data_IF_892192771518
#
_entry.id   IF_892192771518
#
_cell.length_a   1.000
_cell.length_b   1.000
_cell.length_c   1.000
_cell.angle_alpha   90.00
_cell.angle_beta   90.00
_cell.angle_gamma   90.00
#
_symmetry.space_group_name_H-M   'P 1'
#
loop_
_entity.id
_entity.type
_entity.pdbx_description
1 polymer ?
#
# COMPACT_ATOMS: atom_id res chain seq x y z
N UNK A 1 -25.49 56.63 7.98
CA UNK A 1 -25.04 55.01 7.47
C UNK A 1 -25.58 54.47 9.11
N UNK A 2 -27.14 54.16 9.03
CA UNK A 2 -27.58 52.81 9.99
C UNK A 2 -26.80 51.60 10.54
N UNK A 3 -27.21 51.47 11.68
CA UNK A 3 -26.86 50.17 11.99
C UNK A 3 -27.21 48.62 11.49
N UNK A 4 -28.73 49.01 10.68
CA UNK A 4 -28.99 48.30 10.06
C UNK A 4 -28.00 48.02 8.61
N UNK A 5 -27.60 48.62 7.98
CA UNK A 5 -26.12 48.50 7.09
C UNK A 5 -25.36 47.50 7.43
N UNK A 6 -24.67 47.63 8.34
CA UNK A 6 -23.74 46.77 8.98
C UNK A 6 -24.13 45.40 9.34
N UNK A 7 -25.57 45.35 9.94
CA UNK A 7 -26.12 44.07 10.12
C UNK A 7 -26.80 43.05 8.69
N UNK A 8 -26.74 44.09 7.31
CA UNK A 8 -27.41 43.19 6.05
C UNK A 8 -25.88 42.64 5.69
N UNK A 9 -24.46 43.60 5.96
CA UNK A 9 -23.24 43.39 5.52
C UNK A 9 -23.13 41.89 6.33
N UNK A 10 -22.76 42.03 7.43
CA UNK A 10 -22.49 40.50 8.41
C UNK A 10 -23.49 39.29 7.62
N UNK A 11 -24.56 39.70 7.03
CA UNK A 11 -25.24 38.34 7.12
C UNK A 11 -25.14 38.26 5.21
N UNK A 12 -24.74 38.91 4.49
CA UNK A 12 -24.44 38.59 3.12
C UNK A 12 -23.20 37.94 2.71
N UNK A 13 -22.03 37.68 3.93
CA UNK A 13 -20.93 36.87 3.98
C UNK A 13 -20.93 35.37 4.00
N UNK A 14 -22.01 35.29 3.78
CA UNK A 14 -22.65 33.67 3.90
C UNK A 14 -22.45 33.42 2.08
N UNK A 15 -21.57 33.19 1.96
CA UNK A 15 -20.98 32.88 0.32
C UNK A 15 -21.49 31.37 0.30
N UNK A 16 -22.45 30.94 0.00
CA UNK A 16 -23.18 29.69 -0.19
C UNK A 16 -22.02 28.81 -0.82
N UNK A 17 -21.42 28.18 -0.27
CA UNK A 17 -20.15 26.91 -0.93
C UNK A 17 -21.23 25.83 -1.91
N UNK A 18 -21.08 26.49 -3.52
CA UNK A 18 -22.21 25.98 -4.54
C UNK A 18 -21.28 24.50 -4.89
N UNK A 19 -21.64 23.59 -4.53
CA UNK A 19 -21.37 21.84 -4.98
C UNK A 19 -21.91 22.05 -5.87
N UNK A 20 -20.85 22.59 -7.02
CA UNK A 20 -20.55 22.22 -8.66
C UNK A 20 -20.05 20.66 -8.47
N UNK A 21 -20.88 19.82 -9.52
CA UNK A 21 -20.32 18.58 -10.01
C UNK A 21 -19.00 18.33 -10.16
N UNK A 22 -18.40 19.71 -10.95
CA UNK A 22 -16.92 19.54 -10.96
C UNK A 22 -16.24 19.99 -10.31
N UNK A 23 -16.53 20.43 -8.72
CA UNK A 23 -15.60 20.25 -7.47
C UNK A 23 -15.94 19.13 -7.11
N UNK A 24 -17.03 18.23 -6.33
CA UNK A 24 -17.70 16.84 -6.45
C UNK A 24 -16.09 15.88 -7.04
N UNK A 25 -16.05 15.79 -8.22
CA UNK A 25 -15.26 15.42 -9.50
C UNK A 25 -13.78 15.69 -8.91
N UNK A 26 -13.37 16.85 -8.34
CA UNK A 26 -11.97 17.11 -8.32
C UNK A 26 -12.06 16.55 -7.21
N UNK A 27 -12.55 16.56 -6.30
CA UNK A 27 -12.30 16.20 -5.11
C UNK A 27 -12.00 14.46 -4.76
N UNK A 28 -13.06 14.04 -5.32
CA UNK A 28 -12.82 12.19 -5.91
C UNK A 28 -12.02 12.19 -6.32
N UNK A 29 -11.18 12.68 -7.14
CA UNK A 29 -10.13 12.59 -8.12
C UNK A 29 -8.55 12.74 -7.45
N UNK A 30 -8.76 13.60 -6.89
CA UNK A 30 -7.76 13.85 -5.51
C UNK A 30 -7.40 13.09 -4.70
N UNK A 31 -8.45 12.47 -4.25
CA UNK A 31 -8.84 11.49 -2.61
C UNK A 31 -8.45 10.02 -3.81
N UNK A 32 -8.70 9.39 -4.91
CA UNK A 32 -8.48 8.53 -5.55
C UNK A 32 -6.85 8.51 -5.96
N UNK A 33 -5.97 9.78 -6.02
CA UNK A 33 -4.51 9.83 -6.25
C UNK A 33 -3.91 9.95 -5.16
N UNK A 34 -4.53 10.37 -4.02
CA UNK A 34 -4.00 10.67 -2.90
C UNK A 34 -3.70 9.31 -1.83
N UNK A 35 -4.96 8.36 -2.39
CA UNK A 35 -4.80 6.82 -1.63
C UNK A 35 -3.69 6.25 -2.55
N UNK A 36 -3.55 6.77 -3.91
CA UNK A 36 -2.58 5.82 -5.06
C UNK A 36 -1.62 6.41 -4.47
N UNK A 37 -0.92 7.65 -4.13
CA UNK A 37 -0.12 7.83 -3.39
C UNK A 37 0.67 7.45 -2.10
N UNK A 38 -0.20 7.31 -0.99
CA UNK A 38 -0.30 7.07 0.42
C UNK A 38 0.05 5.03 0.31
N UNK A 39 -0.46 4.88 -0.83
CA UNK A 39 -0.01 2.99 -0.84
C UNK A 39 0.92 2.83 -1.60
N UNK A 40 1.55 3.65 -2.58
CA UNK A 40 2.85 3.60 -3.29
C UNK A 40 3.59 4.45 -2.74
N UNK A 41 3.98 5.10 -1.88
CA UNK A 41 4.53 5.75 -0.88
C UNK A 41 5.18 4.66 -0.10
N UNK A 42 4.06 4.05 0.82
CA UNK A 42 4.30 2.66 1.66
C UNK A 42 5.10 1.72 1.30
N UNK A 43 4.84 1.50 -0.20
CA UNK A 43 5.31 0.68 -1.10
C UNK A 43 6.68 0.80 -1.45
N UNK A 44 7.15 1.86 -1.94
CA UNK A 44 8.07 2.37 -1.54
C UNK A 44 9.16 2.57 -1.00
N UNK A 45 8.81 3.05 0.11
CA UNK A 45 9.41 2.45 1.51
C UNK A 45 9.63 0.81 2.21
N UNK A 46 8.83 0.22 1.68
CA UNK A 46 9.27 -1.23 1.81
C UNK A 46 10.23 -1.60 0.74
N UNK A 47 9.53 -1.19 -0.28
CA UNK A 47 11.04 -1.55 -1.53
C UNK A 47 12.23 -1.83 -0.90
N UNK A 48 12.26 -0.50 -0.48
CA UNK A 48 13.80 -0.11 0.32
C UNK A 48 14.09 -0.34 1.52
N UNK A 49 13.35 -1.03 1.79
CA UNK A 49 13.88 -1.78 3.38
C UNK A 49 13.95 -3.37 2.62
N UNK A 50 13.59 -3.92 1.78
CA UNK A 50 13.71 -5.31 1.16
C UNK A 50 14.87 -5.86 1.13
N UNK A 51 15.34 -4.84 -0.26
CA UNK A 51 16.17 -4.72 -0.69
C UNK A 51 16.41 -6.20 -1.39
N UNK A 52 17.17 -5.97 -2.99
CA UNK A 52 17.21 -7.04 -3.65
C UNK A 52 18.15 -7.66 -3.01
N UNK A 53 17.68 -8.71 -2.83
CA UNK A 53 18.14 -10.01 -2.69
C UNK A 53 18.01 -10.94 -3.76
N UNK A 54 19.69 -11.44 -4.23
CA UNK A 54 19.90 -11.96 -5.54
C UNK A 54 19.91 -13.54 -4.65
N UNK A 55 19.17 -14.46 -5.50
CA UNK A 55 19.46 -15.40 -4.56
C UNK A 55 20.78 -16.46 -5.55
N UNK A 56 21.95 -16.41 -4.87
CA UNK A 56 23.46 -17.19 -5.45
C UNK A 56 23.06 -19.03 -5.32
N UNK A 57 22.92 -19.57 -6.42
CA UNK A 57 22.91 -20.95 -5.94
C UNK A 57 24.69 -21.66 -5.83
N UNK A 58 24.64 -21.39 -4.81
CA UNK A 58 26.02 -22.27 -4.29
C UNK A 58 25.69 -23.94 -4.53
N UNK A 59 26.50 -23.71 -5.77
CA UNK A 59 27.07 -25.31 -6.23
C UNK A 59 27.92 -26.15 -5.47
N UNK A 60 27.81 -27.10 -4.42
CA UNK A 60 28.77 -27.52 -3.99
C UNK A 60 30.25 -27.75 -4.38
N UNK A 61 31.18 -27.10 -4.61
CA UNK A 61 32.24 -27.30 -5.34
C UNK A 61 32.91 -28.99 -4.86
N UNK A 62 32.92 -29.66 -6.05
CA UNK A 62 32.57 -31.70 -5.92
C UNK A 62 34.42 -31.67 -6.37
N UNK A 63 35.41 -30.60 -5.95
CA UNK A 63 37.00 -30.70 -5.40
C UNK A 63 37.41 -30.51 -4.31
N UNK A 64 37.05 -31.42 -3.38
CA UNK A 64 37.63 -31.84 -1.52
C UNK A 64 38.29 -32.84 -2.08
N UNK A 65 39.46 -33.02 -2.32
CA UNK A 65 40.67 -33.96 -2.77
C UNK A 65 40.18 -35.02 -1.89
N UNK A 66 40.40 -36.12 -2.36
CA UNK A 66 41.47 -37.27 -2.05
C UNK A 66 41.58 -38.36 -3.12
N UNK A 67 42.70 -38.15 -3.64
CA UNK A 67 43.39 -39.38 -4.71
C UNK A 67 43.26 -40.22 -5.77
N UNK A 68 44.10 -39.82 -6.45
CA UNK A 68 44.75 -40.10 -7.94
C UNK A 68 44.69 -41.95 -7.72
N UNK A 69 43.54 -42.37 -6.87
CA UNK A 69 43.53 -44.03 -7.00
C UNK A 69 42.36 -44.92 -7.86
N UNK A 70 41.90 -44.88 -8.99
CA UNK A 70 40.58 -45.16 -9.40
C UNK A 70 41.01 -45.94 -10.40
N UNK A 71 40.52 -47.45 -10.04
CA UNK A 71 41.15 -48.69 -10.99
C UNK A 71 40.00 -49.15 -12.06
N UNK A 72 40.21 -48.85 -13.01
CA UNK A 72 39.50 -48.71 -14.30
C UNK A 72 37.97 -49.07 -14.93
N UNK A 73 37.72 -50.02 -13.60
CA UNK A 73 36.34 -50.94 -13.64
C UNK A 73 35.37 -50.35 -12.78
N UNK A 74 35.22 -49.32 -12.04
CA UNK A 74 33.94 -48.58 -11.46
C UNK A 74 32.84 -48.62 -11.81
N UNK A 75 31.55 -48.62 -12.72
CA UNK A 75 30.90 -48.45 -13.36
C UNK A 75 30.13 -47.70 -12.13
N UNK A 76 30.26 -45.85 -12.73
CA UNK A 76 29.38 -45.26 -11.70
C UNK A 76 27.94 -44.87 -11.79
N UNK A 77 27.08 -45.20 -11.49
CA UNK A 77 25.35 -45.27 -11.62
C UNK A 77 25.22 -43.93 -10.88
N UNK A 78 24.25 -43.25 -11.72
CA UNK A 78 24.30 -42.09 -11.26
C UNK A 78 23.37 -42.20 -9.84
N UNK A 79 23.68 -41.28 -8.90
CA UNK A 79 23.55 -41.18 -7.35
C UNK A 79 22.28 -40.37 -7.71
N UNK A 80 20.39 -41.42 -7.86
CA UNK A 80 19.23 -39.78 -7.41
C UNK A 80 18.82 -39.18 -6.35
N UNK A 81 20.13 -39.36 -5.13
CA UNK A 81 20.24 -37.92 -4.11
C UNK A 81 19.81 -37.16 -4.39
N UNK A 82 18.63 -36.44 -4.00
CA UNK A 82 18.78 -34.82 -3.76
C UNK A 82 20.17 -34.64 -3.59
N UNK A 83 20.26 -33.39 -4.15
CA UNK A 83 21.81 -32.22 -3.65
C UNK A 83 21.01 -31.51 -2.94
N UNK A 84 21.68 -31.21 -1.85
CA UNK A 84 20.83 -30.07 -0.73
C UNK A 84 21.62 -28.63 -1.22
N UNK A 85 20.46 -28.02 -1.91
CA UNK A 85 20.69 -26.81 -2.47
C UNK A 85 21.01 -25.78 -1.07
N UNK A 86 21.99 -25.68 -0.82
CA UNK A 86 21.58 -24.49 0.18
C UNK A 86 21.81 -23.04 -0.42
N UNK A 87 20.37 -21.94 -0.39
CA UNK A 87 20.45 -20.91 -1.11
C UNK A 87 21.28 -20.10 0.10
N UNK A 88 21.78 -19.48 -0.48
CA UNK A 88 22.61 -18.07 -0.01
C UNK A 88 22.19 -16.90 -0.74
N UNK A 89 21.52 -15.81 0.01
CA UNK A 89 21.19 -14.14 -0.04
C UNK A 89 22.31 -13.67 -0.25
N UNK A 90 23.05 -12.79 -1.33
CA UNK A 90 24.01 -12.07 -0.71
C UNK A 90 22.92 -10.25 -0.85
N UNK A 91 22.92 -9.46 0.08
CA UNK A 91 22.41 -8.14 0.02
C UNK A 91 22.64 -7.19 -0.76
N UNK A 92 22.22 -6.99 -1.88
CA UNK A 92 22.59 -6.23 -2.62
C UNK A 92 22.31 -3.89 -2.05
N UNK A 93 23.07 -3.57 -2.09
CA UNK A 93 23.01 -1.95 -1.97
C UNK A 93 21.91 -1.64 -1.54
N UNK A 94 21.19 -1.22 -0.48
CA UNK A 94 19.94 -0.79 -0.02
C UNK A 94 19.28 0.80 -1.40
N UNK A 95 18.51 0.66 -2.00
CA UNK A 95 18.73 2.25 -2.70
C UNK A 95 17.52 3.08 -2.00
N UNK A 96 18.45 3.64 -1.24
CA UNK A 96 17.62 4.30 0.44
C UNK A 96 16.77 5.62 -0.58
N UNK A 97 17.05 6.19 -1.72
CA UNK A 97 16.31 7.25 -1.90
C UNK A 97 14.71 6.94 -2.45
N UNK A 98 14.59 5.79 -2.64
CA UNK A 98 12.96 5.03 -2.11
C UNK A 98 12.30 5.11 -1.10
N UNK A 99 13.03 4.98 -0.10
CA UNK A 99 12.50 5.07 1.02
C UNK A 99 12.36 6.76 1.28
N UNK A 100 13.22 8.06 0.75
CA UNK A 100 13.25 8.96 1.21
C UNK A 100 11.76 9.77 -0.09
N UNK A 101 11.79 9.20 -1.12
CA UNK A 101 10.75 9.63 -2.16
C UNK A 101 9.54 9.26 -1.45
N UNK A 102 9.27 7.94 -0.97
CA UNK A 102 8.20 7.33 -0.82
C UNK A 102 7.85 8.29 0.79
N UNK A 103 8.92 8.32 1.69
CA UNK A 103 8.56 9.17 2.98
C UNK A 103 8.09 10.72 2.42
N UNK A 104 8.49 11.17 1.52
CA UNK A 104 8.27 13.01 0.84
C UNK A 104 7.00 13.00 0.57
N UNK A 105 6.15 11.49 0.02
CA UNK A 105 5.14 11.56 -0.66
C UNK A 105 4.40 11.76 0.47
N UNK A 106 4.05 10.62 1.23
CA UNK A 106 3.68 10.36 2.42
C UNK A 106 3.36 11.57 3.45
N UNK A 107 4.64 12.56 3.36
CA UNK A 107 4.43 13.55 4.30
C UNK A 107 3.56 14.17 3.68
N UNK A 108 3.94 14.81 2.27
CA UNK A 108 3.10 15.33 1.65
C UNK A 108 1.41 14.99 0.88
N UNK A 109 1.12 14.15 1.50
CA UNK A 109 -0.28 13.62 1.56
C UNK A 109 -1.03 13.80 3.18
N UNK A 110 -0.06 13.20 4.13
CA UNK A 110 -0.82 13.66 5.34
C UNK A 110 -1.40 14.84 5.12
N UNK A 111 -0.64 15.73 4.85
CA UNK A 111 -0.89 17.15 5.18
C UNK A 111 -2.26 17.78 4.26
N UNK A 112 -2.84 17.13 3.11
CA UNK A 112 -3.94 17.40 2.35
C UNK A 112 -5.00 17.00 2.94
N UNK A 113 -5.48 15.66 3.70
CA UNK A 113 -7.17 15.63 4.37
C UNK A 113 -6.52 16.25 5.69
N UNK A 114 -5.83 17.12 6.06
CA UNK A 114 -6.09 17.73 7.31
C UNK A 114 -6.92 19.54 6.88
N UNK A 115 -6.57 19.27 5.27
CA UNK A 115 -7.68 20.81 4.56
C UNK A 115 -8.58 20.78 4.75
N UNK A 116 -9.64 20.04 4.50
CA UNK A 116 -10.70 19.48 4.43
C UNK A 116 -11.90 19.66 5.32
N UNK A 117 -12.58 21.41 4.34
CA UNK A 117 -13.66 21.88 5.73
C UNK A 117 -15.23 21.00 6.20
N UNK A 118 -15.06 19.60 5.76
CA UNK A 118 -16.42 18.78 5.92
C UNK A 118 -16.16 18.70 7.27
N UNK A 119 -15.12 18.54 7.90
CA UNK A 119 -15.35 17.85 9.65
C UNK A 119 -15.63 18.51 10.19
N UNK A 120 -16.19 19.42 9.92
CA UNK A 120 -17.23 20.06 11.41
C UNK A 120 -18.37 19.73 11.81
N UNK A 121 -19.57 19.83 10.24
CA UNK A 121 -21.17 19.10 10.05
C UNK A 121 -21.59 17.49 10.40
N UNK A 122 -21.12 16.66 9.31
CA UNK A 122 -21.88 14.96 9.49
C UNK A 122 -20.68 14.46 9.90
N UNK A 123 -20.50 14.72 11.52
CA UNK A 123 -19.80 13.06 12.03
C UNK A 123 -18.38 12.75 11.26
N UNK A 124 -17.28 13.42 11.43
CA UNK A 124 -15.70 12.69 10.62
C UNK A 124 -15.28 12.11 11.20
N UNK A 125 -15.52 11.09 11.87
CA UNK A 125 -15.42 9.56 12.02
C UNK A 125 -15.88 8.55 11.43
N UNK A 126 -17.33 8.99 10.97
CA UNK A 126 -17.63 8.09 10.30
C UNK A 126 -17.47 8.08 8.45
N UNK A 127 -17.18 9.37 8.26
CA UNK A 127 -16.56 9.50 6.59
C UNK A 127 -15.13 8.62 6.33
N UNK A 128 -14.65 8.77 7.92
CA UNK A 128 -13.16 8.66 8.08
C UNK A 128 -12.89 7.26 7.79
N UNK A 129 -13.92 6.27 8.70
CA UNK A 129 -14.29 4.94 8.57
C UNK A 129 -14.83 4.04 7.59
N UNK A 130 -15.56 5.03 6.73
CA UNK A 130 -15.55 4.74 4.89
C UNK A 130 -14.93 4.55 3.99
N UNK A 131 -13.76 5.79 4.54
CA UNK A 131 -12.83 6.11 3.12
C UNK A 131 -11.58 4.77 3.90
N UNK A 132 -11.28 4.42 5.57
CA UNK A 132 -11.07 2.99 5.81
C UNK A 132 -11.32 1.89 4.71
N UNK A 133 -12.49 1.83 4.81
CA UNK A 133 -13.06 0.79 3.58
C UNK A 133 -12.76 0.61 2.15
N UNK A 134 -13.08 1.98 1.65
CA UNK A 134 -12.21 1.88 0.23
C UNK A 134 -10.84 1.50 0.10
N UNK A 135 -9.93 2.35 0.97
CA UNK A 135 -8.66 2.04 1.14
C UNK A 135 -8.12 0.37 1.24
N UNK A 136 -9.17 -0.71 1.54
CA UNK A 136 -8.81 -1.64 1.85
C UNK A 136 -8.77 -2.34 0.34
N UNK A 137 -10.42 -1.94 -0.58
CA UNK A 137 -10.27 -2.38 -1.63
C UNK A 137 -9.28 -2.16 -2.80
N UNK A 138 -8.57 -0.63 -2.25
CA UNK A 138 -7.89 -0.14 -3.56
C UNK A 138 -6.41 -0.86 -3.06
N UNK A 139 -6.26 -1.06 -1.54
CA UNK A 139 -4.70 -1.96 -1.69
C UNK A 139 -4.55 -3.42 -1.90
N UNK A 140 -6.08 -4.12 -2.20
CA UNK A 140 -5.84 -5.41 -2.70
C UNK A 140 -5.57 -5.10 -4.26
N UNK A 141 -6.07 -3.83 -5.22
CA UNK A 141 -5.90 -4.15 -6.34
C UNK A 141 -4.68 -3.30 -7.15
N UNK A 142 -4.24 -2.32 -6.06
CA UNK A 142 -2.86 -1.91 -6.34
C UNK A 142 -1.27 -3.14 -6.00
N UNK A 143 -1.70 -3.94 -5.17
CA UNK A 143 -0.71 -4.99 -4.23
C UNK A 143 -0.73 -5.95 -5.37
N UNK A 144 -1.79 -6.14 -6.05
CA UNK A 144 -1.94 -7.24 -7.28
C UNK A 144 -1.30 -6.53 -8.59
N UNK A 145 -1.73 -5.48 -8.62
CA UNK A 145 -0.77 -4.51 -9.96
C UNK A 145 0.75 -4.13 -9.74
N UNK A 146 1.06 -4.29 -8.55
CA UNK A 146 2.36 -3.92 -8.31
C UNK A 146 2.69 -5.22 -7.94
N UNK A 147 2.56 -6.31 -7.58
CA UNK A 147 3.26 -7.93 -7.29
C UNK A 147 3.06 -9.02 -8.19
N UNK A 148 1.90 -8.72 -9.14
CA UNK A 148 1.40 -9.40 -9.61
C UNK A 148 1.33 -10.91 -9.55
N UNK A 149 1.70 -12.05 -9.55
CA UNK A 149 1.18 -12.94 -9.37
C UNK A 149 1.53 -13.74 -8.15
N UNK A 150 2.72 -12.55 -7.28
CA UNK A 150 3.13 -12.69 -5.80
C UNK A 150 2.22 -11.96 -4.87
N UNK A 151 1.24 -11.67 -5.31
CA UNK A 151 0.08 -10.39 -4.30
C UNK A 151 -1.16 -11.11 -4.85
N UNK A 152 -1.72 -12.30 -5.67
CA UNK A 152 -2.92 -12.35 -5.85
C UNK A 152 -3.65 -12.85 -4.65
N UNK A 153 -4.81 -11.92 -4.07
CA UNK A 153 -5.62 -11.94 -3.14
C UNK A 153 -6.03 -13.54 -2.92
N UNK A 154 -5.94 -13.76 -1.27
CA UNK A 154 -6.27 -15.34 -1.37
C UNK A 154 -7.71 -15.61 -0.89
N UNK A 155 -8.33 -16.61 -0.84
CA UNK A 155 -9.80 -16.60 -0.27
C UNK A 155 -9.42 -16.10 1.18
N UNK A 156 -8.60 -16.35 1.96
CA UNK A 156 -8.78 -15.49 2.91
C UNK A 156 -8.69 -14.27 3.20
N UNK A 157 -7.84 -13.57 2.45
CA UNK A 157 -8.19 -12.02 1.90
C UNK A 157 -9.03 -11.63 2.14
N UNK A 158 -9.89 -12.12 0.82
CA UNK A 158 -10.99 -12.27 0.45
C UNK A 158 -11.93 -11.94 1.57
N UNK A 159 -12.46 -13.01 2.15
CA UNK A 159 -13.41 -13.07 3.20
C UNK A 159 -12.62 -12.19 4.51
N UNK A 160 -11.70 -11.85 4.77
CA UNK A 160 -11.07 -10.65 5.77
C UNK A 160 -11.67 -9.53 5.53
N UNK A 161 -11.21 -8.91 3.79
CA UNK A 161 -11.98 -7.75 3.30
C UNK A 161 -13.34 -7.76 3.45
N UNK A 162 -14.11 -8.55 2.67
CA UNK A 162 -15.28 -9.02 3.17
C UNK A 162 -16.19 -8.06 4.56
N UNK A 163 -15.58 -9.05 5.53
CA UNK A 163 -15.90 -8.59 7.10
C UNK A 163 -15.47 -7.37 7.20
N UNK A 164 -14.37 -6.54 7.17
CA UNK A 164 -13.92 -5.29 7.51
C UNK A 164 -14.97 -4.25 6.07
N UNK A 165 -15.44 -4.68 5.50
CA UNK A 165 -16.48 -4.04 4.47
C UNK A 165 -17.81 -3.86 5.18
N UNK A 166 -18.06 -5.10 5.77
CA UNK A 166 -19.81 -5.19 6.53
C UNK A 166 -19.12 -4.65 7.63
N UNK A 167 -18.36 -4.34 8.61
CA UNK A 167 -18.16 -3.28 9.22
C UNK A 167 -18.16 -1.95 9.42
N UNK A 168 -17.27 -1.30 8.34
CA UNK A 168 -17.62 -0.07 7.64
C UNK A 168 -18.99 -0.05 7.35
N UNK A 169 -20.16 -1.08 6.93
CA UNK A 169 -21.29 -0.94 6.50
C UNK A 169 -21.93 -0.91 7.87
N UNK A 170 -21.57 -1.44 8.80
CA UNK A 170 -22.46 -1.10 10.46
C UNK A 170 -22.26 0.09 10.82
N UNK A 171 -21.02 0.43 11.14
CA UNK A 171 -20.59 2.04 11.45
C UNK A 171 -21.50 2.71 10.16
N UNK A 172 -22.02 3.64 9.23
CA UNK A 172 -22.56 3.58 8.28
C UNK A 172 -23.57 3.97 8.44
N UNK A 173 -24.79 2.48 8.73
CA UNK A 173 -26.08 2.41 8.40
C UNK A 173 -26.74 2.03 9.90
N UNK A 174 -26.00 2.34 11.03
CA UNK A 174 -26.37 2.07 12.59
C UNK A 174 -27.45 2.97 12.91
N UNK A 175 -28.75 3.11 13.13
CA UNK A 175 -29.40 3.56 13.56
C UNK A 175 -29.10 4.54 15.02
N UNK A 176 -29.41 5.94 14.88
CA UNK A 176 -28.95 6.66 15.94
C UNK A 176 -30.02 7.54 16.34
N UNK A 177 -30.97 7.51 17.35
CA UNK A 177 -31.94 8.30 17.90
C UNK A 177 -31.20 9.33 18.95
#
# INVERSE_FOLDING_TARGET
MSIDDKAQDATTASTSFNWNAITVAQSIAIFVLAGFAEILGGWLIWVAIKGVRVEEEVVPNTTDDSNNDLSPDENVEPSDSPVSRSSQYIILKKPWYFALLGSLTLVAYGFIPCLQPSAASDGFARIYAAYGGFFIVLTYLLGWALEGESAKPDVGDLVGGAISLVGVGVIMFWPRD
#
